data_IF_416628276662
#
_entry.id   IF_416628276662
#
_cell.length_a   1.000
_cell.length_b   1.000
_cell.length_c   1.000
_cell.angle_alpha   90.00
_cell.angle_beta   90.00
_cell.angle_gamma   90.00
#
_symmetry.space_group_name_H-M   'P 1'
#
loop_
_entity.id
_entity.type
_entity.pdbx_description
1 polymer ?
#
# COMPACT_ATOMS: atom_id res chain seq x y z
N UNK A 1 -2.59 34.78 12.35
CA UNK A 1 -3.17 34.48 11.26
C UNK A 1 -2.73 32.91 11.28
N UNK A 2 -3.78 31.86 11.11
CA UNK A 2 -3.44 30.32 10.95
C UNK A 2 -3.17 30.34 9.65
N UNK A 3 -2.59 29.13 9.45
CA UNK A 3 -1.97 28.94 8.24
C UNK A 3 -2.86 27.43 7.85
N UNK A 4 -3.95 27.52 7.61
CA UNK A 4 -4.57 26.16 7.43
C UNK A 4 -3.59 25.32 6.28
N UNK A 5 -2.95 24.56 6.40
CA UNK A 5 -2.16 23.57 5.74
C UNK A 5 -3.00 22.03 5.45
N UNK A 6 -4.17 22.56 5.71
CA UNK A 6 -4.92 21.25 5.69
C UNK A 6 -6.19 20.84 4.70
N UNK A 7 -6.23 21.55 3.78
CA UNK A 7 -7.25 21.83 2.77
C UNK A 7 -6.62 21.57 1.40
N UNK A 8 -5.24 20.49 0.87
CA UNK A 8 -5.20 19.86 -0.57
C UNK A 8 -6.15 18.44 -0.62
N UNK A 9 -7.20 18.58 -1.24
CA UNK A 9 -7.88 17.28 -1.68
C UNK A 9 -6.80 16.55 -2.48
N UNK A 10 -5.76 15.70 -2.24
CA UNK A 10 -5.16 14.51 -2.96
C UNK A 10 -6.40 13.78 -3.51
N UNK A 11 -6.07 13.75 -4.90
CA UNK A 11 -6.60 12.84 -5.86
C UNK A 11 -6.06 11.52 -5.26
N UNK A 12 -6.45 10.41 -4.82
CA UNK A 12 -6.14 8.87 -5.09
C UNK A 12 -6.23 8.31 -6.27
N UNK A 13 -5.78 7.45 -6.97
CA UNK A 13 -3.66 7.22 -6.33
C UNK A 13 -3.01 8.30 -6.39
N UNK A 14 -2.50 8.62 -5.81
CA UNK A 14 -1.23 9.96 -5.29
C UNK A 14 0.32 9.40 -5.35
N UNK A 15 0.78 8.13 -4.95
CA UNK A 15 1.61 7.75 -4.73
C UNK A 15 2.73 7.01 -5.63
N UNK A 16 2.90 6.10 -5.99
CA UNK A 16 3.65 5.35 -6.81
C UNK A 16 2.86 5.40 -8.26
N UNK A 17 1.69 4.81 -7.76
CA UNK A 17 0.83 4.26 -9.15
C UNK A 17 0.13 5.56 -9.42
N UNK A 18 0.23 6.36 -9.75
CA UNK A 18 -1.23 7.81 -9.97
C UNK A 18 -1.63 7.43 -11.52
N UNK A 19 -2.98 8.15 -11.57
CA UNK A 19 -4.03 8.31 -12.28
C UNK A 19 -4.07 8.17 -13.83
N UNK A 20 -2.48 9.34 -14.13
CA UNK A 20 -2.13 9.51 -15.01
C UNK A 20 -0.73 8.64 -15.74
N UNK A 21 0.18 7.76 -14.86
CA UNK A 21 0.78 6.64 -14.72
C UNK A 21 0.13 5.70 -15.20
N UNK A 22 -0.84 4.93 -14.80
CA UNK A 22 -1.91 3.95 -14.93
C UNK A 22 -2.38 3.88 -16.41
N UNK A 23 -2.98 4.98 -16.87
CA UNK A 23 -3.29 5.46 -18.14
C UNK A 23 -2.13 5.31 -19.22
N UNK A 24 -0.98 5.98 -18.66
CA UNK A 24 0.06 6.03 -20.00
C UNK A 24 0.70 4.30 -20.08
N UNK A 25 0.15 3.22 -18.79
CA UNK A 25 1.36 2.41 -18.64
C UNK A 25 -0.18 1.41 -19.71
N UNK A 26 -1.52 1.46 -19.77
CA UNK A 26 -2.41 1.26 -20.15
C UNK A 26 -2.11 0.86 -21.68
N UNK A 27 -1.94 2.26 -22.19
CA UNK A 27 -1.26 3.08 -23.35
C UNK A 27 0.02 2.18 -24.39
N UNK A 28 0.40 2.20 -23.68
CA UNK A 28 1.74 1.70 -23.49
C UNK A 28 1.74 -0.42 -23.89
N UNK A 29 1.45 -0.25 -23.00
CA UNK A 29 1.16 -1.95 -23.13
C UNK A 29 0.19 -2.61 -24.42
N UNK A 30 -0.68 -2.13 -25.00
CA UNK A 30 -0.99 -2.13 -26.29
C UNK A 30 -0.32 -2.12 -27.55
N UNK A 31 0.85 -0.88 -27.55
CA UNK A 31 1.73 -0.83 -28.25
C UNK A 31 3.32 -1.05 -28.54
N UNK A 32 3.52 -1.79 -27.11
CA UNK A 32 4.93 -2.27 -26.91
C UNK A 32 5.16 -3.97 -26.45
N UNK A 33 6.11 -4.45 -26.92
CA UNK A 33 5.90 -5.69 -26.77
C UNK A 33 6.40 -6.38 -25.44
N UNK A 34 7.78 -5.72 -25.21
CA UNK A 34 8.17 -5.85 -24.10
C UNK A 34 7.16 -5.38 -22.46
N UNK A 35 6.95 -4.23 -22.84
CA UNK A 35 5.35 -3.65 -21.73
C UNK A 35 4.01 -5.03 -21.56
N UNK A 36 4.08 -5.32 -22.57
CA UNK A 36 2.93 -6.13 -23.04
C UNK A 36 3.28 -7.45 -21.82
N UNK A 37 4.38 -7.66 -22.23
CA UNK A 37 5.01 -9.08 -21.64
C UNK A 37 5.63 -8.70 -20.12
N UNK A 38 5.81 -7.72 -19.66
CA UNK A 38 5.66 -7.47 -18.38
C UNK A 38 4.87 -7.35 -17.46
N UNK A 39 3.48 -6.79 -17.98
CA UNK A 39 2.28 -7.30 -17.63
C UNK A 39 2.00 -8.24 -17.64
N UNK A 40 1.72 -9.00 -18.86
CA UNK A 40 1.04 -10.24 -18.13
C UNK A 40 2.10 -11.13 -16.93
N UNK A 41 3.33 -10.89 -16.68
CA UNK A 41 4.01 -11.32 -15.26
C UNK A 41 3.20 -10.89 -14.53
N UNK A 42 3.70 -9.57 -14.21
CA UNK A 42 2.59 -8.59 -13.28
C UNK A 42 1.54 -9.52 -13.16
N UNK A 43 0.43 -9.50 -13.82
CA UNK A 43 -0.51 -10.05 -13.58
C UNK A 43 -1.07 -11.32 -13.10
N UNK A 44 -0.31 -12.14 -13.48
CA UNK A 44 0.22 -13.68 -13.53
C UNK A 44 0.26 -13.48 -11.59
N UNK A 45 1.64 -12.41 -11.48
CA UNK A 45 1.74 -12.85 -10.21
C UNK A 45 0.50 -11.88 -9.10
N UNK A 46 -0.38 -11.21 -9.75
CA UNK A 46 -1.27 -10.89 -8.87
C UNK A 46 -2.38 -11.66 -8.96
N UNK A 47 -2.57 -12.82 -9.92
CA UNK A 47 -3.84 -13.69 -9.63
C UNK A 47 -3.19 -14.88 -9.03
N UNK A 48 -1.79 -14.95 -8.83
CA UNK A 48 -1.42 -15.83 -7.76
C UNK A 48 -1.70 -15.51 -6.21
N UNK A 49 -1.65 -14.21 -6.03
CA UNK A 49 -1.67 -12.98 -4.82
C UNK A 49 -3.31 -13.59 -4.24
N UNK A 50 -4.12 -13.37 -5.07
CA UNK A 50 -5.51 -13.27 -4.84
C UNK A 50 -6.29 -14.75 -3.36
N UNK A 51 -5.29 -16.04 -3.71
CA UNK A 51 -5.64 -16.80 -2.95
C UNK A 51 -4.41 -16.33 -1.69
N UNK A 52 -4.03 -15.90 -1.30
CA UNK A 52 -3.22 -15.17 -0.10
C UNK A 52 -3.18 -14.02 0.43
N UNK A 53 -3.08 -14.25 1.98
CA UNK A 53 -3.03 -13.09 2.93
C UNK A 53 -1.56 -12.53 3.05
N UNK A 54 -0.90 -12.18 1.39
CA UNK A 54 0.28 -11.41 1.89
C UNK A 54 0.33 -10.35 1.36
N UNK A 55 1.18 -9.52 2.29
CA UNK A 55 1.04 -8.06 1.74
C UNK A 55 2.49 -7.66 1.25
N UNK A 56 3.88 -8.52 0.87
CA UNK A 56 4.79 -8.44 0.64
C UNK A 56 4.19 -8.41 -1.56
N UNK A 57 2.88 -8.77 -1.41
CA UNK A 57 1.91 -8.84 -3.21
C UNK A 57 1.32 -7.40 -3.18
N UNK A 58 1.28 -6.62 -2.62
CA UNK A 58 0.41 -5.30 -2.36
C UNK A 58 0.65 -4.74 -3.77
N UNK A 59 1.86 -4.61 -4.15
CA UNK A 59 2.46 -4.02 -5.07
C UNK A 59 1.52 -4.21 -6.23
N UNK A 60 1.66 -5.59 -6.63
CA UNK A 60 1.06 -6.71 -7.52
C UNK A 60 -0.62 -6.16 -7.82
N UNK A 61 -1.15 -6.56 -6.39
CA UNK A 61 -2.54 -6.12 -6.73
C UNK A 61 -2.81 -5.03 -6.95
N UNK A 62 -2.36 -3.82 -6.41
CA UNK A 62 -2.51 -3.10 -6.18
C UNK A 62 -2.57 -2.18 -7.95
N UNK A 63 -0.87 -2.78 -8.37
CA UNK A 63 -1.30 -2.32 -10.20
C UNK A 63 -2.45 -3.13 -10.56
N UNK A 64 -2.48 -4.79 -10.29
CA UNK A 64 -3.75 -5.10 -11.37
C UNK A 64 -5.09 -4.62 -11.14
N UNK A 65 -5.29 -4.17 -10.31
CA UNK A 65 -6.53 -3.72 -9.64
C UNK A 65 -6.89 -2.56 -10.34
N UNK A 66 -5.75 -1.18 -10.61
CA UNK A 66 -5.94 0.58 -11.16
C UNK A 66 -5.67 -0.41 -12.65
N UNK A 67 -4.88 -0.90 -13.53
CA UNK A 67 -4.98 -1.51 -14.60
C UNK A 67 -6.48 -2.03 -15.06
N UNK A 68 -7.33 -3.02 -14.03
CA UNK A 68 -8.19 -3.72 -15.03
C UNK A 68 -9.36 -3.23 -14.48
N UNK A 69 -9.90 -2.29 -13.02
CA UNK A 69 -10.63 -2.47 -12.43
C UNK A 69 -11.60 -3.64 -11.73
N UNK A 70 -10.27 -4.59 -11.42
CA UNK A 70 -10.96 -6.18 -11.44
C UNK A 70 -11.63 -5.81 -9.67
N UNK A 71 -12.34 -5.42 -9.33
CA UNK A 71 -12.78 -6.16 -7.65
C UNK A 71 -12.17 -7.05 -7.00
N UNK A 72 -11.88 -8.02 -7.62
CA UNK A 72 -11.39 -8.90 -6.77
C UNK A 72 -9.84 -8.55 -6.20
N UNK A 73 -9.26 -7.65 -6.83
CA UNK A 73 -7.65 -7.45 -6.56
C UNK A 73 -8.25 -6.28 -5.40
N UNK A 74 -8.82 -5.56 -5.48
CA UNK A 74 -9.28 -4.24 -4.26
C UNK A 74 -10.16 -5.13 -3.35
N UNK A 75 -10.55 -6.61 -2.96
CA UNK A 75 -11.17 -6.85 -2.26
C UNK A 75 -9.93 -7.71 -1.34
N UNK A 76 -9.04 -8.24 -2.10
CA UNK A 76 -7.87 -8.74 -1.18
C UNK A 76 -7.31 -7.86 -0.82
N UNK A 77 -7.16 -6.32 -1.49
CA UNK A 77 -5.92 -5.16 -0.94
C UNK A 77 -6.89 -5.64 1.03
N UNK A 78 -8.21 -4.99 0.70
CA UNK A 78 -8.71 -4.48 1.72
C UNK A 78 -8.46 -5.99 2.83
N UNK A 79 -8.92 -6.75 2.17
CA UNK A 79 -8.67 -8.12 3.15
C UNK A 79 -6.94 -7.95 3.82
N UNK A 80 -5.99 -7.66 2.92
CA UNK A 80 -4.88 -7.56 3.32
C UNK A 80 -4.66 -6.77 4.26
N UNK A 81 -5.42 -5.69 4.25
CA UNK A 81 -4.83 -4.54 5.26
C UNK A 81 -5.30 -4.78 6.33
N UNK A 82 -6.85 -5.06 6.31
CA UNK A 82 -7.28 -5.61 8.02
C UNK A 82 -6.81 -6.69 8.47
N UNK A 83 -6.10 -7.33 7.94
CA UNK A 83 -5.40 -8.12 8.86
C UNK A 83 -4.20 -8.15 9.44
N UNK A 84 -3.36 -7.48 8.60
CA UNK A 84 -1.85 -6.29 8.87
C UNK A 84 -2.17 -5.41 10.42
N UNK A 85 -3.24 -4.90 10.31
CA UNK A 85 -3.65 -3.56 11.12
C UNK A 85 -3.88 -4.07 12.28
N UNK A 86 -4.18 -5.09 12.41
CA UNK A 86 -4.55 -6.15 14.02
C UNK A 86 -3.10 -6.49 14.65
N UNK A 87 -1.75 -6.53 13.71
CA UNK A 87 -0.87 -6.71 14.61
C UNK A 87 -0.86 -5.52 16.05
N UNK A 88 -0.26 -5.68 17.14
CA UNK A 88 0.26 -4.75 18.19
C UNK A 88 1.63 -4.38 17.67
N UNK A 89 2.62 -4.74 16.32
CA UNK A 89 3.56 -3.94 16.28
C UNK A 89 3.84 -4.67 14.83
N UNK A 90 4.82 -4.11 14.02
CA UNK A 90 5.09 -4.09 12.63
C UNK A 90 7.14 -4.26 12.97
N UNK A 91 7.20 -3.86 14.22
CA UNK A 91 8.70 -4.26 14.41
C UNK A 91 8.99 -5.74 14.89
N UNK A 92 10.13 -6.05 14.24
CA UNK A 92 11.01 -7.44 14.70
C UNK A 92 11.31 -7.41 16.12
N UNK A 93 11.09 -8.70 17.11
CA UNK A 93 11.43 -8.87 17.68
C UNK A 93 12.99 -8.62 18.13
N UNK A 94 13.83 -9.06 17.39
CA UNK A 94 14.99 -9.07 17.19
C UNK A 94 15.51 -7.32 17.61
N UNK A 95 14.85 -6.22 17.14
CA UNK A 95 15.08 -4.78 17.08
C UNK A 95 14.11 -4.52 18.82
N UNK A 96 13.21 -4.59 18.69
CA UNK A 96 12.54 -4.70 19.98
C UNK A 96 13.33 -5.07 21.13
N UNK A 97 14.31 -5.86 21.21
CA UNK A 97 14.75 -6.61 21.90
C UNK A 97 16.21 -5.86 22.82
N UNK A 98 16.12 -4.85 22.03
CA UNK A 98 17.68 -3.78 22.11
C UNK A 98 17.54 -2.93 23.26
N UNK A 99 18.89 -2.48 23.62
CA UNK A 99 18.52 -1.60 24.47
C UNK A 99 20.05 -0.44 24.33
N UNK A 100 19.36 0.82 23.64
CA UNK A 100 18.05 0.93 23.65
C UNK A 100 16.87 0.51 22.64
N UNK A 101 15.64 -0.01 22.96
CA UNK A 101 14.60 -0.38 22.01
C UNK A 101 14.70 0.20 20.79
N UNK A 102 14.92 -0.47 19.83
CA UNK A 102 14.80 0.31 18.31
C UNK A 102 13.65 -0.40 18.02
N UNK A 103 12.68 0.24 16.84
CA UNK A 103 11.30 0.31 16.48
C UNK A 103 11.08 0.35 14.61
N UNK A 104 12.41 1.01 14.49
CA UNK A 104 12.33 1.45 13.10
C UNK A 104 13.68 0.35 12.32
N UNK A 105 13.04 -1.02 11.42
CA UNK A 105 14.05 -2.01 10.92
C UNK A 105 13.80 -1.57 9.24
N UNK A 106 14.02 -2.15 7.87
CA UNK A 106 13.87 -2.45 6.35
C UNK A 106 12.29 -3.43 6.30
N UNK A 107 12.24 -4.44 7.98
CA UNK A 107 10.90 -4.99 7.48
C UNK A 107 10.13 -4.00 8.10
N UNK A 108 9.73 -3.16 8.79
CA UNK A 108 9.15 -2.14 9.28
C UNK A 108 8.42 -0.73 7.88
N UNK A 109 9.95 -0.59 7.45
CA UNK A 109 9.90 0.24 5.81
C UNK A 109 9.40 -0.36 4.88
N UNK A 110 9.26 -2.13 4.63
CA UNK A 110 8.66 -2.35 3.57
C UNK A 110 7.17 -2.94 3.84
N UNK A 111 6.64 -3.05 5.45
CA UNK A 111 5.34 -2.92 5.59
C UNK A 111 4.93 -1.56 5.44
N UNK A 112 5.50 -0.46 5.47
CA UNK A 112 5.21 0.81 5.30
C UNK A 112 4.69 0.54 4.01
N UNK A 113 5.40 1.01 3.02
CA UNK A 113 5.47 1.12 1.89
C UNK A 113 4.17 0.18 0.83
N UNK A 114 4.24 -1.37 1.67
CA UNK A 114 3.39 -1.96 0.92
C UNK A 114 1.63 -1.88 1.40
N UNK A 115 1.69 -1.72 2.53
CA UNK A 115 0.40 -0.94 2.88
C UNK A 115 -0.14 0.33 2.56
N UNK A 116 0.86 1.60 2.33
CA UNK A 116 0.38 3.03 1.87
C UNK A 116 0.29 2.39 0.30
N UNK A 117 0.90 2.00 -0.33
CA UNK A 117 0.18 1.48 -1.64
C UNK A 117 -0.90 0.86 -2.03
N UNK A 118 -0.85 -0.32 -1.01
CA UNK A 118 -2.25 -1.09 -1.04
C UNK A 118 -3.27 -0.08 -0.76
N UNK A 119 -3.66 0.70 0.67
CA UNK A 119 -4.40 1.87 1.01
C UNK A 119 -4.68 2.82 -0.25
N UNK A 120 -3.61 3.47 -0.71
CA UNK A 120 -3.64 4.36 -2.03
C UNK A 120 -4.47 3.90 -3.04
N UNK A 121 -4.41 2.44 -3.71
CA UNK A 121 -5.00 2.18 -4.76
C UNK A 121 -6.63 1.85 -4.41
N UNK A 122 -6.65 1.98 -3.74
CA UNK A 122 -8.01 1.35 -3.23
C UNK A 122 -9.05 2.41 -2.11
N UNK A 123 -8.01 3.20 -2.05
CA UNK A 123 -8.92 4.64 -1.39
C UNK A 123 -10.69 5.01 -1.63
N UNK A 124 -10.53 5.04 -3.29
CA UNK A 124 -11.89 5.29 -3.25
C UNK A 124 -13.01 4.23 -3.36
N UNK A 125 -12.50 3.09 -2.80
CA UNK A 125 -13.76 1.51 -2.31
C UNK A 125 -13.95 2.06 -1.57
N UNK A 126 -12.89 2.44 -0.08
CA UNK A 126 -13.37 2.47 1.07
C UNK A 126 -14.21 3.63 1.32
N UNK A 127 -15.36 2.97 2.86
CA UNK A 127 -15.95 3.86 3.03
C UNK A 127 -15.27 5.45 4.51
N UNK A 128 -15.60 6.14 4.07
CA UNK A 128 -14.82 6.95 5.16
C UNK A 128 -14.60 6.60 6.58
N UNK A 129 -15.53 5.75 7.00
CA UNK A 129 -14.87 4.94 8.42
C UNK A 129 -14.01 4.63 8.13
N UNK A 130 -13.96 3.35 7.51
CA UNK A 130 -12.52 2.49 6.88
C UNK A 130 -11.50 3.16 6.70
N UNK A 131 -11.64 4.37 5.62
CA UNK A 131 -10.57 4.95 5.53
C UNK A 131 -9.70 5.71 7.05
N UNK A 132 -10.62 5.99 7.58
CA UNK A 132 -9.90 6.50 8.92
C UNK A 132 -9.56 5.79 10.00
N UNK A 133 -10.21 4.24 9.97
CA UNK A 133 -9.64 3.55 10.42
C UNK A 133 -8.00 2.93 10.22
N UNK A 134 -8.01 2.48 8.83
CA UNK A 134 -6.86 2.49 8.20
C UNK A 134 -5.68 3.36 7.73
N UNK A 135 -6.02 4.09 8.22
CA UNK A 135 -5.37 5.67 8.10
C UNK A 135 -4.06 5.60 9.74
N UNK A 136 -5.44 5.72 10.86
CA UNK A 136 -5.15 5.51 12.03
C UNK A 136 -4.01 4.65 12.18
N UNK A 137 -4.38 3.53 11.98
CA UNK A 137 -3.57 2.36 12.16
C UNK A 137 -1.99 2.31 11.57
N UNK A 138 -2.13 2.83 10.08
CA UNK A 138 -1.04 3.01 9.37
C UNK A 138 0.07 3.97 9.71
N UNK A 139 -0.63 4.77 10.76
CA UNK A 139 0.27 5.89 11.31
C UNK A 139 0.86 5.25 12.87
N UNK A 140 0.29 4.64 13.36
CA UNK A 140 0.11 3.60 14.74
C UNK A 140 1.67 3.24 14.24
N UNK A 141 1.04 2.08 13.72
CA UNK A 141 2.40 0.91 13.38
C UNK A 141 3.70 1.11 12.38
N UNK A 142 3.34 1.88 11.52
CA UNK A 142 4.57 2.59 10.64
C UNK A 142 5.29 3.79 10.88
N UNK A 143 4.60 4.64 10.76
CA UNK A 143 5.12 5.84 10.93
C UNK A 143 5.41 6.44 12.33
N UNK A 144 4.83 6.39 13.42
CA UNK A 144 4.96 6.64 15.18
C UNK A 144 6.00 5.98 15.40
N UNK A 145 6.54 4.42 15.27
CA UNK A 145 7.57 4.09 15.73
C UNK A 145 8.92 4.26 14.92
N UNK A 146 8.98 4.90 13.75
CA UNK A 146 9.94 5.41 12.92
C UNK A 146 10.01 6.64 13.49
N UNK A 147 9.39 7.50 13.29
CA UNK A 147 9.60 9.13 14.42
C UNK A 147 10.41 8.85 15.52
N UNK A 148 9.86 7.64 16.38
CA UNK A 148 10.15 7.59 17.49
C UNK A 148 11.68 6.96 18.30
N UNK A 149 12.25 6.69 16.78
CA UNK A 149 13.38 6.03 16.73
C UNK A 149 14.68 7.14 16.28
N UNK A 150 13.83 8.59 15.75
CA UNK A 150 15.02 9.10 14.84
C UNK A 150 14.56 10.92 15.33
N UNK A 151 13.39 11.08 16.14
CA UNK A 151 13.27 11.73 16.97
C UNK A 151 14.07 12.29 18.65
#
# INVERSE_FOLDING_TARGET
MGLSLWGQRVNHPALLFTKERVEAAKVRVQSDTCMARCWADIRKVADAALEKNDLNRSDYLALAYLMTDDRRYADRLKSILQSVTQARTWGSEEMLSRKPVWRADLGLSHKCLMAALAYDAIYETLSSRERKELAEDLLRLGVEPSLGDWV
#
